data_IF_856302084528
#
_entry.id   IF_856302084528
#
_cell.length_a   1.000
_cell.length_b   1.000
_cell.length_c   1.000
_cell.angle_alpha   90.00
_cell.angle_beta   90.00
_cell.angle_gamma   90.00
#
_symmetry.space_group_name_H-M   'P 1'
#
loop_
_entity.id
_entity.type
_entity.pdbx_description
1 polymer ?
#
# COMPACT_ATOMS: atom_id res chain seq x y z
N UNK A 1 -36.31 -5.70 -30.40
CA UNK A 1 -34.79 -6.79 -30.08
C UNK A 1 -34.01 -5.67 -29.81
N UNK A 2 -33.57 -5.97 -28.27
CA UNK A 2 -32.20 -5.06 -27.74
C UNK A 2 -31.33 -5.41 -27.38
N UNK A 3 -30.32 -4.77 -28.57
CA UNK A 3 -28.56 -5.37 -28.45
C UNK A 3 -28.22 -4.84 -27.23
N UNK A 4 -28.22 -6.11 -26.25
CA UNK A 4 -26.95 -5.34 -25.20
C UNK A 4 -25.34 -5.70 -25.42
N UNK A 5 -25.07 -4.85 -25.92
CA UNK A 5 -23.69 -4.60 -26.10
C UNK A 5 -23.11 -4.75 -24.66
N UNK A 6 -22.05 -5.76 -24.39
CA UNK A 6 -21.80 -6.33 -23.07
C UNK A 6 -20.05 -5.82 -23.55
N UNK A 7 -19.46 -4.92 -23.35
CA UNK A 7 -18.28 -4.60 -22.95
C UNK A 7 -18.16 -5.03 -21.88
N UNK A 8 -17.65 -5.82 -22.22
CA UNK A 8 -16.46 -6.56 -21.04
C UNK A 8 -15.27 -6.17 -21.18
N UNK A 9 -15.60 -5.48 -19.55
CA UNK A 9 -14.23 -4.55 -18.52
C UNK A 9 -13.53 -5.75 -18.37
N UNK A 10 -11.90 -5.17 -19.32
CA UNK A 10 -11.15 -6.25 -18.55
C UNK A 10 -11.31 -6.62 -16.84
N UNK A 11 -10.94 -7.78 -16.63
CA UNK A 11 -10.67 -7.74 -14.81
C UNK A 11 -9.31 -7.29 -14.30
N UNK A 12 -9.46 -5.96 -13.87
CA UNK A 12 -8.39 -5.18 -13.80
C UNK A 12 -7.89 -6.12 -11.95
N UNK A 13 -6.82 -6.28 -12.20
CA UNK A 13 -5.91 -6.87 -10.36
C UNK A 13 -6.00 -5.58 -9.85
N UNK A 14 -7.00 -5.42 -9.04
CA UNK A 14 -7.02 -4.35 -8.07
C UNK A 14 -5.71 -5.35 -6.68
N UNK A 15 -4.92 -4.17 -6.13
CA UNK A 15 -4.41 -4.30 -4.93
C UNK A 15 -5.67 -4.68 -3.77
N UNK A 16 -5.97 -6.24 -4.31
CA UNK A 16 -6.87 -6.08 -3.09
C UNK A 16 -6.77 -5.73 -1.49
N UNK A 17 -7.21 -4.53 -0.84
CA UNK A 17 -7.11 -4.17 0.16
C UNK A 17 -8.00 -5.11 1.01
N UNK A 18 -7.19 -5.93 1.86
CA UNK A 18 -8.12 -6.94 2.84
C UNK A 18 -8.08 -6.18 4.09
N UNK A 19 -9.51 -6.45 4.67
CA UNK A 19 -9.81 -5.28 5.59
C UNK A 19 -8.88 -5.83 7.10
N UNK A 20 -8.33 -4.56 7.51
CA UNK A 20 -7.28 -4.65 8.64
C UNK A 20 -8.36 -4.97 9.57
N UNK A 21 -7.67 -5.98 10.20
CA UNK A 21 -8.50 -6.55 11.72
C UNK A 21 -8.04 -5.39 12.93
N UNK A 22 -8.52 -4.07 13.06
CA UNK A 22 -8.31 -2.93 14.34
C UNK A 22 -8.24 -3.88 16.02
N UNK A 23 -9.13 -4.75 15.92
CA UNK A 23 -9.31 -5.30 17.24
C UNK A 23 -8.17 -6.60 17.58
N UNK A 24 -8.01 -7.36 16.20
CA UNK A 24 -6.57 -8.23 16.05
C UNK A 24 -5.77 -7.42 16.96
N UNK A 25 -5.51 -6.23 16.09
CA UNK A 25 -4.47 -5.49 16.09
C UNK A 25 -4.09 -4.85 17.74
N UNK A 26 -5.26 -4.77 18.30
CA UNK A 26 -4.97 -3.74 19.62
C UNK A 26 -4.95 -4.85 20.52
N UNK A 27 -5.64 -6.37 21.03
CA UNK A 27 -4.86 -7.16 21.11
C UNK A 27 -3.50 -7.38 21.29
N UNK A 28 -3.19 -7.53 20.41
CA UNK A 28 -1.30 -7.21 20.27
C UNK A 28 -0.83 -6.53 21.11
N UNK A 29 -1.60 -5.04 20.39
CA UNK A 29 -0.44 -3.87 21.48
C UNK A 29 -1.02 -3.48 22.75
N UNK A 30 -2.20 -4.42 23.02
CA UNK A 30 -2.86 -4.32 24.58
C UNK A 30 -2.57 -5.32 25.62
N UNK A 31 -1.86 -6.89 25.14
CA UNK A 31 -1.38 -7.55 25.62
C UNK A 31 -0.79 -7.19 26.96
N UNK A 32 -0.55 -8.70 27.95
CA UNK A 32 -0.27 -8.18 29.74
C UNK A 32 1.16 -7.90 29.88
N UNK A 33 2.01 -7.68 28.86
CA UNK A 33 2.87 -7.05 28.89
C UNK A 33 3.18 -5.40 29.11
N UNK A 34 1.83 -4.95 28.57
CA UNK A 34 1.76 -3.62 28.33
C UNK A 34 1.00 -3.09 30.32
N UNK A 35 0.67 -4.40 30.92
CA UNK A 35 0.23 -4.09 31.76
C UNK A 35 -1.05 -3.46 32.35
N UNK A 36 -0.91 -1.79 32.48
CA UNK A 36 -2.36 -1.50 32.53
C UNK A 36 -2.53 -0.15 31.48
N UNK A 37 -1.24 0.31 30.86
CA UNK A 37 -0.99 1.25 29.67
C UNK A 37 -1.47 0.46 28.31
N UNK A 38 -2.26 -0.26 28.09
CA UNK A 38 -2.72 -0.50 26.66
C UNK A 38 -2.81 0.72 25.54
N UNK A 39 -1.79 0.06 24.29
CA UNK A 39 -1.90 1.12 22.95
C UNK A 39 -3.02 0.45 22.03
N UNK A 40 -3.89 1.65 21.79
CA UNK A 40 -5.24 1.05 20.84
C UNK A 40 -4.72 1.68 19.45
N UNK A 41 -5.10 0.91 18.72
CA UNK A 41 -4.90 1.04 17.07
C UNK A 41 -6.00 1.23 16.26
N UNK A 42 -5.58 3.00 16.14
CA UNK A 42 -6.88 3.59 15.02
C UNK A 42 -7.03 3.59 14.02
N UNK A 43 -7.66 3.13 13.21
CA UNK A 43 -7.98 2.91 11.46
C UNK A 43 -8.61 3.93 11.39
N UNK A 44 -7.48 5.44 10.75
CA UNK A 44 -8.44 6.36 9.58
C UNK A 44 -9.12 6.17 8.45
N UNK A 45 -10.04 6.51 8.06
CA UNK A 45 -10.77 6.69 6.40
C UNK A 45 -9.73 5.91 5.90
N UNK A 46 -9.49 4.82 4.93
CA UNK A 46 -8.80 4.55 3.94
C UNK A 46 -8.85 5.45 3.07
N UNK A 47 -7.69 6.10 2.54
CA UNK A 47 -7.27 6.84 0.96
C UNK A 47 -7.04 5.91 0.05
N UNK A 48 -7.51 6.47 -1.22
CA UNK A 48 -6.90 6.11 -2.45
C UNK A 48 -5.52 6.97 -3.27
N UNK A 49 -4.77 6.67 -3.56
CA UNK A 49 -3.18 6.85 -3.84
C UNK A 49 -3.54 6.74 -5.69
N UNK A 50 -4.07 7.26 -6.53
CA UNK A 50 -3.84 7.26 -8.12
C UNK A 50 -2.35 6.84 -8.83
N UNK A 51 -1.50 6.03 -8.39
CA UNK A 51 -0.01 5.55 -8.62
C UNK A 51 0.12 4.55 -9.08
N UNK A 52 -0.65 3.69 -9.79
CA UNK A 52 -0.65 2.31 -10.35
C UNK A 52 1.10 1.74 -10.51
N UNK A 53 2.22 2.67 -10.95
CA UNK A 53 3.68 2.72 -11.00
C UNK A 53 4.13 1.90 -9.86
N UNK A 54 3.35 1.91 -8.44
CA UNK A 54 3.53 2.04 -6.84
C UNK A 54 3.07 0.41 -6.44
N UNK A 55 2.83 -0.01 -7.41
CA UNK A 55 2.03 -1.51 -7.24
C UNK A 55 3.15 -2.22 -6.88
N UNK A 56 4.09 -2.29 -7.41
CA UNK A 56 5.16 -3.42 -7.45
C UNK A 56 6.35 -2.44 -7.14
N UNK A 57 6.42 -2.63 -6.32
CA UNK A 57 7.48 -1.52 -5.12
C UNK A 57 9.04 -3.28 -5.30
N UNK A 58 10.37 -2.48 -5.76
CA UNK A 58 11.25 -3.03 -5.80
C UNK A 58 12.96 -2.01 -5.36
N UNK A 59 13.26 -3.48 -4.57
CA UNK A 59 14.69 -2.50 -3.97
C UNK A 59 15.74 -3.31 -4.20
N UNK A 60 16.25 -3.16 -5.60
CA UNK A 60 17.29 -3.20 -6.12
C UNK A 60 18.85 -2.62 -5.39
N UNK A 61 19.74 -3.37 -4.94
CA UNK A 61 21.07 -2.81 -4.95
C UNK A 61 22.03 -2.52 -5.71
N UNK A 62 22.08 -1.42 -6.27
CA UNK A 62 23.29 -0.65 -7.24
C UNK A 62 24.40 -1.41 -6.93
N UNK A 63 24.92 -1.95 -5.89
CA UNK A 63 25.96 -2.58 -5.20
C UNK A 63 26.44 -3.92 -4.77
N UNK A 64 27.14 -4.43 -5.33
CA UNK A 64 27.74 -5.80 -4.71
C UNK A 64 26.83 -6.22 -3.15
N UNK A 65 26.22 -7.06 -2.88
CA UNK A 65 25.86 -7.31 -1.49
C UNK A 65 27.31 -7.63 -0.33
N UNK A 66 28.21 -7.69 -1.04
CA UNK A 66 29.72 -8.26 -0.51
C UNK A 66 30.72 -6.70 0.15
N UNK A 67 30.11 -5.69 -0.48
CA UNK A 67 31.22 -4.78 -0.37
C UNK A 67 30.64 -4.15 1.04
N UNK A 68 31.73 -3.29 1.57
CA UNK A 68 31.76 -2.64 3.11
C UNK A 68 31.36 -1.22 2.93
N UNK A 69 30.70 -0.74 1.60
CA UNK A 69 30.28 0.97 0.92
C UNK A 69 28.85 -0.19 0.86
N UNK A 70 27.79 -0.06 1.71
CA UNK A 70 26.34 -0.27 1.37
C UNK A 70 25.78 1.21 0.77
N UNK A 71 26.03 1.38 -0.37
CA UNK A 71 25.25 2.42 -1.06
C UNK A 71 23.87 1.34 -1.82
N UNK A 72 22.91 1.35 -1.28
CA UNK A 72 21.54 0.84 -1.97
C UNK A 72 21.28 2.09 -2.90
N UNK A 73 21.17 1.91 -4.00
CA UNK A 73 20.92 2.48 -4.79
C UNK A 73 19.69 2.23 -5.27
N UNK A 74 19.04 2.72 -4.42
CA UNK A 74 17.36 2.19 -5.23
C UNK A 74 16.96 2.53 -6.46
N UNK A 75 16.43 1.21 -7.18
CA UNK A 75 15.92 2.25 -8.62
C UNK A 75 14.64 1.94 -7.87
N UNK A 76 13.59 2.61 -7.41
CA UNK A 76 12.52 2.22 -6.72
C UNK A 76 11.74 3.07 -6.06
N UNK A 77 9.92 3.30 -6.39
CA UNK A 77 9.10 4.60 -6.05
C UNK A 77 9.05 4.69 -4.44
N UNK A 78 9.58 3.55 -3.62
CA UNK A 78 8.77 3.69 -2.43
C UNK A 78 9.11 4.66 -1.06
N UNK A 79 10.45 5.70 -1.83
CA UNK A 79 10.62 6.80 -0.82
C UNK A 79 9.08 8.08 -1.15
N UNK A 80 8.94 7.94 -2.89
CA UNK A 80 8.02 8.90 -3.41
C UNK A 80 6.92 8.12 -2.48
N UNK A 81 6.63 7.07 -2.30
CA UNK A 81 5.36 7.29 -1.68
C UNK A 81 5.57 7.16 -0.30
N UNK A 82 6.48 7.09 0.58
CA UNK A 82 6.86 7.51 1.60
C UNK A 82 6.59 8.96 1.90
N UNK A 83 7.13 9.80 1.05
CA UNK A 83 7.15 11.45 0.88
C UNK A 83 5.75 11.76 0.70
N UNK A 84 4.74 10.84 0.28
CA UNK A 84 2.95 11.49 0.15
C UNK A 84 2.49 10.98 1.23
N UNK A 85 2.75 10.23 2.27
CA UNK A 85 2.29 9.55 3.75
C UNK A 85 2.27 11.61 4.75
N UNK A 86 1.03 11.24 5.38
CA UNK A 86 0.07 12.10 5.91
C UNK A 86 1.53 12.60 6.98
N UNK A 87 1.27 14.11 7.36
CA UNK A 87 2.17 14.66 8.77
C UNK A 87 2.24 13.43 10.02
N UNK A 88 3.44 13.33 10.41
CA UNK A 88 3.56 12.79 12.39
C UNK A 88 2.58 13.53 12.61
N UNK A 89 1.88 12.58 13.43
CA UNK A 89 1.88 11.21 13.99
C UNK A 89 1.68 10.23 13.46
N UNK A 90 0.78 10.25 12.32
CA UNK A 90 0.44 9.33 11.82
C UNK A 90 0.77 8.17 11.22
N UNK A 91 0.86 6.84 11.22
CA UNK A 91 1.35 5.75 10.46
C UNK A 91 0.68 5.47 8.95
N UNK A 92 1.48 6.05 7.94
CA UNK A 92 0.89 5.45 6.42
C UNK A 92 1.04 3.92 6.06
N UNK A 93 0.41 3.32 5.93
CA UNK A 93 -0.22 1.70 5.61
C UNK A 93 0.18 1.96 4.30
N UNK A 94 0.35 1.51 3.23
CA UNK A 94 0.37 1.40 2.03
C UNK A 94 -0.11 0.05 1.18
N UNK A 95 -1.13 -0.44 0.57
CA UNK A 95 -1.05 -1.59 -0.09
C UNK A 95 -0.79 -2.06 -1.82
N UNK A 96 0.62 -2.68 -1.80
CA UNK A 96 0.96 -2.89 -2.63
C UNK A 96 0.91 -4.35 -3.33
N UNK A 97 0.80 -5.06 -4.70
CA UNK A 97 0.64 -5.99 -5.45
C UNK A 97 2.22 -7.03 -4.75
N UNK A 98 3.31 -6.15 -4.76
CA UNK A 98 4.11 -7.02 -4.29
C UNK A 98 5.41 -5.92 -4.18
N UNK A 99 6.03 -6.67 -3.34
CA UNK A 99 7.59 -6.27 -2.91
C UNK A 99 8.62 -6.96 -3.55
N UNK A 100 9.80 -6.76 -3.65
CA UNK A 100 11.39 -7.45 -3.88
C UNK A 100 12.10 -7.15 -3.48
N UNK A 101 12.81 -7.77 -2.43
CA UNK A 101 13.82 -7.26 -2.06
C UNK A 101 15.15 -8.20 -2.82
N UNK A 102 16.55 -7.98 -2.67
CA UNK A 102 17.52 -8.49 -3.70
C UNK A 102 17.07 -8.75 -5.02
N UNK A 103 16.34 -8.57 -5.67
CA UNK A 103 15.69 -9.33 -7.07
C UNK A 103 14.78 -10.66 -7.01
N UNK A 104 14.60 -10.96 -5.85
CA UNK A 104 14.16 -12.36 -5.26
C UNK A 104 12.52 -12.05 -5.01
N UNK A 105 11.64 -12.89 -5.30
CA UNK A 105 10.22 -12.60 -5.28
C UNK A 105 10.33 -13.28 -3.30
N UNK A 106 10.06 -12.67 -2.54
CA UNK A 106 9.45 -12.72 -1.39
C UNK A 106 7.88 -13.64 -1.64
N UNK A 107 7.62 -14.53 -2.56
CA UNK A 107 6.11 -14.73 -2.89
C UNK A 107 5.72 -15.85 -1.52
N UNK A 108 4.87 -15.29 -0.66
CA UNK A 108 4.16 -15.80 0.56
C UNK A 108 4.75 -15.64 1.64
N UNK A 109 5.57 -14.51 1.84
CA UNK A 109 5.84 -14.40 3.39
C UNK A 109 4.94 -12.53 3.23
N UNK A 110 3.94 -12.61 4.00
CA UNK A 110 3.98 -10.95 3.82
C UNK A 110 5.10 -10.23 4.58
N UNK A 111 5.61 -9.46 3.53
CA UNK A 111 6.50 -8.55 3.64
C UNK A 111 6.31 -6.74 4.23
N UNK A 112 6.36 -6.11 4.61
CA UNK A 112 6.64 -4.93 5.28
C UNK A 112 7.98 -4.59 4.88
N UNK A 113 8.25 -2.61 4.52
CA UNK A 113 9.28 -2.12 4.38
C UNK A 113 8.70 -1.13 5.14
N UNK A 114 9.24 -0.22 5.99
CA UNK A 114 8.99 0.88 6.66
C UNK A 114 10.36 1.93 7.10
N UNK A 115 9.79 3.09 7.06
CA UNK A 115 10.60 3.87 7.19
C UNK A 115 10.15 5.33 7.93
N UNK A 116 10.95 5.96 9.16
CA UNK A 116 9.87 7.08 9.43
C UNK A 116 8.50 6.73 9.84
N UNK A 117 7.70 7.09 9.46
CA UNK A 117 6.03 7.06 9.46
C UNK A 117 5.59 6.20 8.69
N UNK A 118 6.26 5.49 8.10
CA UNK A 118 5.56 4.76 6.73
C UNK A 118 5.70 3.12 6.22
N UNK A 119 4.69 2.76 6.10
CA UNK A 119 5.09 0.98 5.21
C UNK A 119 4.39 0.50 4.37
N UNK A 120 4.87 -0.19 3.56
CA UNK A 120 3.95 -0.80 2.59
C UNK A 120 4.00 -2.52 3.14
N UNK A 121 2.89 -2.72 2.74
CA UNK A 121 2.51 -4.44 2.87
C UNK A 121 1.56 -5.28 1.69
N UNK A 122 2.43 -6.41 1.52
CA UNK A 122 1.80 -7.48 0.45
C UNK A 122 0.43 -7.97 1.42
N UNK A 123 -0.51 -8.73 0.25
CA UNK A 123 -1.31 -9.66 0.80
C UNK A 123 -0.72 -11.35 1.82
N UNK A 124 -0.87 -10.92 2.82
CA UNK A 124 -0.78 -12.84 3.76
C UNK A 124 -1.93 -13.63 3.49
N UNK A 125 -1.54 -14.81 3.63
CA UNK A 125 -2.54 -15.45 3.77
C UNK A 125 -2.88 -15.42 4.96
N UNK A 126 -4.33 -15.44 5.26
CA UNK A 126 -5.40 -16.08 6.58
C UNK A 126 -4.57 -15.30 7.74
N UNK A 127 -4.31 -15.54 8.76
CA UNK A 127 -4.36 -15.01 10.02
C UNK A 127 -2.89 -14.20 10.42
N UNK A 128 -1.91 -14.58 9.39
CA UNK A 128 -0.68 -13.95 9.23
C UNK A 128 -0.74 -12.24 8.33
N UNK A 129 -1.76 -11.89 8.04
CA UNK A 129 -1.96 -10.48 7.93
C UNK A 129 -1.65 -9.29 9.12
N UNK A 130 -2.46 -9.79 9.90
CA UNK A 130 -2.41 -9.22 11.27
C UNK A 130 -1.44 -8.87 11.93
N UNK A 131 -0.20 -10.03 12.10
CA UNK A 131 1.35 -10.72 12.60
C UNK A 131 1.96 -9.63 11.67
N UNK A 132 1.73 -9.49 10.38
CA UNK A 132 2.81 -8.50 9.49
C UNK A 132 2.53 -7.36 10.03
N UNK A 133 1.29 -6.53 9.34
CA UNK A 133 0.68 -5.24 9.82
C UNK A 133 1.66 -4.91 11.33
N UNK A 134 1.14 -5.92 12.43
CA UNK A 134 1.65 -5.29 13.81
C UNK A 134 3.26 -5.64 14.16
N UNK A 135 4.00 -6.55 12.86
CA UNK A 135 5.59 -6.57 12.70
C UNK A 135 6.16 -5.28 12.26
N UNK A 136 5.68 -5.27 11.56
CA UNK A 136 5.96 -3.53 10.35
C UNK A 136 5.50 -2.23 11.13
N UNK A 137 4.93 -2.00 12.38
CA UNK A 137 4.42 -0.68 13.26
C UNK A 137 5.88 -1.18 14.38
N UNK A 138 5.62 -2.55 15.23
CA UNK A 138 7.16 -2.83 16.04
C UNK A 138 8.23 -1.99 15.07
N UNK A 139 8.49 -2.15 14.08
CA UNK A 139 9.27 -1.12 13.28
C UNK A 139 9.70 -0.16 13.87
N UNK A 140 8.61 1.11 12.98
CA UNK A 140 8.21 1.80 13.33
C UNK A 140 8.26 2.58 14.55
N UNK A 141 7.81 1.89 15.30
CA UNK A 141 8.07 2.46 17.04
C UNK A 141 9.29 1.94 17.72
N UNK A 142 10.69 1.40 17.12
CA UNK A 142 11.91 1.46 17.08
C UNK A 142 12.15 -0.20 17.83
N UNK A 143 11.48 -1.01 17.36
CA UNK A 143 11.92 -2.23 17.53
C UNK A 143 12.94 -2.90 16.61
N UNK A 144 13.52 -3.74 16.89
CA UNK A 144 14.31 -4.46 15.92
C UNK A 144 13.89 -6.08 16.05
N UNK A 145 13.97 -7.20 15.07
CA UNK A 145 14.21 -8.37 15.19
C UNK A 145 14.71 -9.23 16.17
N UNK A 146 13.88 -9.86 16.97
CA UNK A 146 14.24 -10.59 18.02
C UNK A 146 15.10 -12.03 17.50
N UNK A 147 16.27 -12.17 18.72
CA UNK A 147 17.08 -13.57 18.09
C UNK A 147 18.28 -13.32 17.02
N UNK A 148 17.78 -12.23 15.50
CA UNK A 148 18.85 -11.91 14.85
C UNK A 148 20.43 -11.26 15.64
N UNK A 149 21.26 -12.14 15.73
CA UNK A 149 22.86 -11.30 16.17
C UNK A 149 22.79 -9.97 14.95
N UNK A 150 23.01 -8.93 15.20
CA UNK A 150 23.64 -7.66 14.55
C UNK A 150 24.40 -8.25 13.24
N UNK A 151 24.80 -7.57 12.14
CA UNK A 151 25.76 -7.86 11.56
C UNK A 151 26.98 -8.14 11.73
N UNK A 152 27.95 -8.85 11.38
CA UNK A 152 27.91 -9.76 10.01
C UNK A 152 27.60 -11.27 9.70
N UNK A 153 26.77 -11.59 10.40
CA UNK A 153 26.30 -13.27 10.59
C UNK A 153 24.95 -13.32 10.38
N UNK A 154 24.84 -13.75 9.31
CA UNK A 154 22.97 -14.31 9.22
C UNK A 154 22.82 -15.58 10.07
N UNK A 155 22.66 -15.55 11.26
CA UNK A 155 22.21 -16.64 12.13
C UNK A 155 20.50 -15.98 12.54
N UNK A 156 19.92 -15.44 11.63
CA UNK A 156 18.37 -14.68 11.90
C UNK A 156 18.05 -16.28 12.71
N UNK A 157 17.71 -16.23 13.71
CA UNK A 157 17.04 -17.55 14.56
C UNK A 157 15.13 -17.48 13.76
N UNK A 158 15.03 -18.35 13.21
CA UNK A 158 13.82 -18.50 12.49
C UNK A 158 13.16 -18.91 13.41
N UNK A 159 11.69 -18.24 14.06
CA UNK A 159 10.74 -19.18 14.84
C UNK A 159 11.12 -18.74 16.38
N UNK A 160 11.77 -17.68 16.60
CA UNK A 160 11.19 -16.89 18.09
C UNK A 160 9.60 -16.59 18.13
N UNK A 161 9.61 -16.90 19.48
CA UNK A 161 8.01 -16.85 19.84
C UNK A 161 7.76 -15.49 20.17
N UNK A 162 8.07 -14.67 19.22
CA UNK A 162 7.75 -12.97 19.08
C UNK A 162 7.25 -12.91 18.33
N UNK A 163 6.11 -11.49 18.26
CA UNK A 163 6.22 -10.46 17.12
C UNK A 163 7.32 -10.22 16.25
N UNK A 164 8.51 -9.80 16.75
CA UNK A 164 9.38 -9.81 15.96
C UNK A 164 10.48 -10.45 15.51
N UNK A 165 10.17 -11.45 15.16
CA UNK A 165 10.60 -13.08 14.56
C UNK A 165 10.89 -12.34 13.59
N UNK A 166 11.86 -12.99 12.42
CA UNK A 166 12.38 -12.51 11.08
C UNK A 166 11.03 -12.82 10.11
N UNK A 167 10.82 -13.75 10.45
CA UNK A 167 9.84 -14.36 9.82
C UNK A 167 8.05 -14.81 10.40
N UNK A 168 7.10 -14.23 9.95
CA UNK A 168 5.59 -14.49 10.69
C UNK A 168 5.60 -16.18 10.46
N UNK A 169 5.04 -16.57 12.06
CA UNK A 169 5.34 -17.59 11.77
C UNK A 169 4.01 -18.01 13.64
N UNK A 170 3.15 -16.37 13.38
CA UNK A 170 1.66 -17.11 13.63
C UNK A 170 1.52 -16.54 15.41
N UNK A 171 2.84 -15.81 16.00
CA UNK A 171 3.60 -15.89 17.23
C UNK A 171 3.44 -13.74 17.44
N UNK A 172 2.71 -13.17 18.24
CA UNK A 172 2.44 -12.01 18.37
C UNK A 172 2.99 -11.57 20.14
N UNK A 173 3.54 -12.13 20.59
CA UNK A 173 4.35 -11.78 22.05
C UNK A 173 5.30 -10.52 22.01
N UNK A 174 5.20 -9.71 22.88
CA UNK A 174 5.96 -8.89 23.10
C UNK A 174 6.72 -8.76 24.29
N UNK A 175 8.10 -8.41 24.52
CA UNK A 175 8.47 -8.49 25.64
C UNK A 175 8.03 -7.12 26.73
N UNK A 176 9.03 -6.74 27.83
CA UNK A 176 8.86 -5.73 28.63
C UNK A 176 9.74 -4.85 27.79
N UNK A 177 11.15 -5.11 27.31
CA UNK A 177 11.84 -4.22 27.01
C UNK A 177 11.50 -3.45 25.63
N UNK A 178 10.63 -4.54 24.91
CA UNK A 178 10.09 -4.23 23.57
C UNK A 178 8.65 -2.99 23.56
N UNK A 179 8.18 -3.31 24.87
CA UNK A 179 7.21 -2.41 25.14
C UNK A 179 7.58 -1.25 25.94
N UNK A 180 8.64 -1.11 26.55
CA UNK A 180 9.32 0.30 26.85
C UNK A 180 9.77 0.82 25.34
N UNK A 181 10.27 0.01 24.94
CA UNK A 181 10.60 1.06 23.52
C UNK A 181 9.47 2.03 22.38
N UNK A 182 8.68 0.90 22.75
CA UNK A 182 7.15 0.94 21.84
C UNK A 182 7.24 2.64 22.64
N UNK A 183 7.04 2.13 23.96
CA UNK A 183 6.48 3.79 24.74
C UNK A 183 7.00 5.38 24.52
N UNK A 184 8.48 5.06 24.22
CA UNK A 184 9.98 5.53 23.83
C UNK A 184 9.05 6.37 22.57
N UNK A 185 9.05 5.89 21.61
CA UNK A 185 8.35 6.64 20.03
C UNK A 185 7.44 7.48 20.18
N UNK A 186 7.87 8.64 19.18
CA UNK A 186 7.27 9.53 18.67
C UNK A 186 5.91 9.55 18.18
N UNK A 187 5.63 8.42 17.41
CA UNK A 187 4.34 7.85 17.12
C UNK A 187 3.77 7.84 18.37
N UNK A 188 3.85 7.42 19.74
CA UNK A 188 2.43 7.06 20.41
C UNK A 188 2.49 7.86 20.88
N UNK A 189 0.61 8.45 20.55
CA UNK A 189 0.18 9.49 21.37
C UNK A 189 -0.36 9.47 22.25
N UNK A 190 -0.89 10.97 23.34
CA UNK A 190 -1.37 10.52 24.40
C UNK A 190 -2.59 11.36 24.48
N UNK A 191 -3.79 10.95 25.12
CA UNK A 191 -4.64 11.67 25.21
C UNK A 191 -5.53 12.02 26.75
N UNK A 192 -6.15 12.59 27.41
CA UNK A 192 -6.50 12.61 28.67
C UNK A 192 -7.46 11.36 29.10
N UNK A 193 -8.48 11.47 27.82
CA UNK A 193 -9.71 10.31 27.85
C UNK A 193 -9.49 9.15 27.20
N UNK A 194 -8.40 8.84 26.26
CA UNK A 194 -8.30 8.01 24.87
C UNK A 194 -7.04 6.85 25.39
N UNK A 195 -6.20 7.39 26.26
CA UNK A 195 -4.74 6.39 26.97
C UNK A 195 -4.14 6.69 25.86
N UNK A 196 -3.23 6.17 25.38
CA UNK A 196 -1.87 6.14 24.18
C UNK A 196 -2.76 5.31 23.25
N UNK A 197 -2.10 5.83 22.09
CA UNK A 197 -3.18 5.13 20.49
C UNK A 197 -2.29 5.74 19.42
N UNK A 198 -1.81 4.39 18.63
CA UNK A 198 -1.56 4.49 16.76
C UNK A 198 -2.47 5.84 16.16
N UNK A 199 -2.26 6.01 15.45
CA UNK A 199 -3.27 6.46 13.71
C UNK A 199 -2.76 5.59 12.91
N UNK A 200 -3.39 5.00 12.29
CA UNK A 200 -2.92 4.48 11.22
C UNK A 200 -3.84 4.91 9.93
N UNK A 201 -3.22 5.35 8.80
CA UNK A 201 -4.02 5.83 7.87
C UNK A 201 -3.41 4.41 6.51
N UNK A 202 -4.98 3.70 6.39
CA UNK A 202 -4.40 2.72 5.18
C UNK A 202 -4.91 3.57 3.99
N UNK A 203 -3.75 2.96 2.88
CA UNK A 203 -3.63 3.78 1.47
C UNK A 203 -3.53 2.72 0.50
N UNK A 204 -4.51 2.43 -0.36
CA UNK A 204 -4.88 1.73 -1.32
C UNK A 204 -4.37 2.22 -2.71
N UNK A 205 -3.69 1.26 -3.62
CA UNK A 205 -2.99 2.06 -4.80
C UNK A 205 -3.93 1.29 -5.99
N UNK A 206 -4.32 2.17 -6.57
CA UNK A 206 -5.66 1.44 -7.93
C UNK A 206 -4.45 0.91 -8.85
N UNK A 207 -5.10 0.01 -9.59
CA UNK A 207 -4.54 -0.63 -10.75
C UNK A 207 -4.29 0.40 -12.63
N UNK A 208 -6.06 0.89 -12.02
CA UNK A 208 -6.85 1.85 -13.08
C UNK A 208 -6.38 3.58 -12.61
N UNK A 209 -6.10 4.54 -12.71
CA UNK A 209 -6.51 5.82 -12.57
C UNK A 209 -7.81 5.90 -13.17
N UNK A 210 -9.30 5.45 -12.21
CA UNK A 210 -10.60 6.09 -12.51
C UNK A 210 -10.52 7.64 -13.11
N UNK A 211 -10.25 7.95 -14.30
CA UNK A 211 -10.26 8.85 -15.57
C UNK A 211 -11.97 8.91 -15.73
N UNK A 212 -12.28 10.24 -14.50
CA UNK A 212 -13.71 10.11 -14.72
C UNK A 212 -14.05 10.88 -15.76
N UNK A 213 -15.25 9.86 -16.49
CA UNK A 213 -15.60 9.86 -17.85
C UNK A 213 -16.37 11.12 -18.07
N UNK A 214 -15.38 11.77 -18.58
CA UNK A 214 -15.53 13.26 -19.12
C UNK A 214 -16.82 12.89 -20.00
N UNK A 215 -17.96 13.98 -19.28
CA UNK A 215 -19.17 13.73 -20.64
C UNK A 215 -18.74 14.56 -22.27
N UNK A 216 -18.53 13.80 -22.76
CA UNK A 216 -18.33 13.83 -24.17
C UNK A 216 -19.04 15.64 -24.39
N UNK A 217 -18.64 16.73 -24.02
CA UNK A 217 -19.97 17.41 -24.65
C UNK A 217 -20.76 17.08 -26.05
N UNK A 218 -21.90 17.52 -26.24
CA UNK A 218 -23.02 16.82 -27.04
C UNK A 218 -22.74 18.16 -28.65
N UNK A 219 -21.40 19.05 -28.28
CA UNK A 219 -20.54 19.58 -29.40
C UNK A 219 -20.01 18.87 -30.35
N UNK A 220 -19.24 17.32 -29.92
CA UNK A 220 -18.60 16.37 -30.34
C UNK A 220 -19.82 15.63 -31.47
N UNK A 221 -20.89 15.46 -30.83
CA UNK A 221 -22.33 14.62 -31.86
C UNK A 221 -22.38 15.93 -32.69
N UNK A 222 -22.59 17.40 -32.33
CA UNK A 222 -23.28 18.36 -33.03
C UNK A 222 -22.23 18.15 -34.48
N UNK A 223 -20.87 18.56 -33.91
CA UNK A 223 -20.24 18.44 -35.31
C UNK A 223 -20.01 17.18 -36.08
N UNK A 224 -20.09 16.29 -35.55
CA UNK A 224 -20.35 14.53 -36.59
C UNK A 224 -21.60 15.15 -37.63
N UNK A 225 -22.25 15.58 -36.78
CA UNK A 225 -23.92 15.44 -37.22
C UNK A 225 -23.37 16.63 -38.55
N UNK A 226 -23.14 17.64 -38.40
CA UNK A 226 -22.42 19.01 -39.24
C UNK A 226 -21.81 18.83 -40.45
N UNK A 227 -20.97 17.89 -40.42
CA UNK A 227 -19.77 17.16 -41.39
C UNK A 227 -20.88 16.35 -42.35
N UNK A 228 -21.52 15.37 -41.75
CA UNK A 228 -22.30 14.85 -42.43
C UNK A 228 -23.49 15.10 -43.34
N UNK A 229 -24.01 16.68 -42.32
CA UNK A 229 -24.79 17.48 -43.41
C UNK A 229 -24.60 18.08 -44.70
N UNK A 230 -23.34 18.59 -44.28
CA UNK A 230 -22.63 19.30 -45.67
C UNK A 230 -23.01 18.00 -46.76
N UNK A 231 -22.56 16.84 -46.66
CA UNK A 231 -22.19 15.95 -47.86
C UNK A 231 -23.21 15.73 -48.72
N UNK A 232 -24.52 16.11 -47.70
CA UNK A 232 -25.38 15.35 -48.09
C UNK A 232 -26.79 16.28 -48.95
N UNK A 233 -26.30 17.70 -48.30
CA UNK A 233 -27.05 18.75 -49.42
C UNK A 233 -25.78 19.51 -50.50
N UNK A 234 -24.75 18.93 -50.40
CA UNK A 234 -24.03 19.60 -51.64
C UNK A 234 -23.94 18.77 -52.64
N UNK A 235 -24.16 17.47 -53.02
CA UNK A 235 -24.30 16.82 -54.14
C UNK A 235 -25.58 17.09 -55.09
N UNK A 236 -26.54 18.08 -54.50
CA UNK A 236 -27.56 17.98 -55.41
C UNK A 236 -27.89 19.02 -56.44
N UNK A 237 -27.11 20.02 -57.05
CA UNK A 237 -25.98 20.67 -57.25
C UNK A 237 -26.07 21.21 -58.51
N UNK A 238 -25.28 19.87 -59.05
CA UNK A 238 -24.53 19.06 -60.56
C UNK A 238 -25.67 18.64 -61.53
N UNK A 239 -26.58 18.73 -61.64
CA UNK A 239 -27.36 17.86 -62.65
C UNK A 239 -28.80 18.51 -63.36
N UNK A 240 -28.32 19.86 -63.27
CA UNK A 240 -29.01 20.73 -63.69
C UNK A 240 -28.74 21.82 -65.12
N UNK A 241 -27.70 21.16 -66.34
CA UNK A 241 -27.20 21.98 -67.19
C UNK A 241 -27.08 21.01 -68.39
N UNK A 242 -27.70 20.32 -69.24
CA UNK A 242 -27.47 20.15 -70.42
C UNK A 242 -29.10 19.20 -71.08
N UNK A 243 -29.65 20.08 -71.34
CA UNK A 243 -31.25 19.61 -72.44
C UNK A 243 -31.07 21.26 -73.76
N UNK A 244 -30.36 20.78 -74.67
CA UNK A 244 -30.66 21.55 -75.56
C UNK A 244 -30.48 20.56 -76.79
#
# INVERSE_FOLDING_TARGET
>A
MLVFNRLSVPRGREARATTIDEAALDAIFGQASYGQSVIDIRLLPGKSLARPDLLDVRLDPVANPFSDTQNVGEVGNLFDLFALGAAEPIVNLFWVESIRLFGQFASGIAEGIGTGISFAVTKAPGPLQVEVIAHEIGHLLGLEHEGAPQPPFFRTDFGVDNLMSVSPNGKTTLNATQVATIFDSDLVQVTKFAGFFIEIQPILIPEEIEVAAVPLPASGLLLLFSLFGMTVLGGRRADAHHLR
#
